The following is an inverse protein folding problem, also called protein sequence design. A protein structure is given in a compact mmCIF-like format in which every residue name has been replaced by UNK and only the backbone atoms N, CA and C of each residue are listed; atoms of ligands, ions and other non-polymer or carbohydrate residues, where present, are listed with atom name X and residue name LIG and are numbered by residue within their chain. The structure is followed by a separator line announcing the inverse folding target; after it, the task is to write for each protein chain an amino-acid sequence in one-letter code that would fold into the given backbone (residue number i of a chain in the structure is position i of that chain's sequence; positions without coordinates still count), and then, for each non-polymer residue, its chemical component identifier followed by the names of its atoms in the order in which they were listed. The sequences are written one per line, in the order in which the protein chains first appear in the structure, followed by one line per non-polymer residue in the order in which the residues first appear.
data_IF_567625730865
#
_entry.id   IF_567625730865
#
_cell.length_a   1.000
_cell.length_b   1.000
_cell.length_c   1.000
_cell.angle_alpha   90.00
_cell.angle_beta   90.00
_cell.angle_gamma   90.00
#
_symmetry.space_group_name_H-M   'P 1'
#
loop_
_entity.id
_entity.type
_entity.pdbx_description
1 polymer ?
#
# COMPACT_ATOMS: atom_id res chain seq x y z
N UNK A 1 -3.41 -10.47 -8.90
CA UNK A 1 -2.06 -10.30 -9.21
C UNK A 1 -1.13 -10.04 -8.06
N UNK A 2 -2.15 -9.42 -7.11
CA UNK A 2 -1.48 -8.82 -6.06
C UNK A 2 -1.22 -10.37 -4.54
N UNK A 3 -1.54 -11.48 -4.65
CA UNK A 3 -1.87 -12.62 -4.54
C UNK A 3 -0.28 -13.62 -4.93
N UNK A 4 0.33 -13.05 -6.01
CA UNK A 4 1.11 -13.35 -6.34
C UNK A 4 1.40 -15.01 -7.61
N UNK A 5 -0.60 -15.29 -7.73
CA UNK A 5 -1.27 -16.58 -8.27
C UNK A 5 -1.08 -16.64 -9.84
N UNK A 6 -1.48 -15.32 -10.30
CA UNK A 6 -1.37 -15.19 -11.80
C UNK A 6 -0.01 -14.74 -12.53
N UNK A 7 0.71 -14.37 -11.59
CA UNK A 7 2.31 -13.89 -11.86
C UNK A 7 3.19 -14.00 -10.56
N UNK A 8 4.37 -15.53 -10.39
CA UNK A 8 5.17 -15.50 -9.35
C UNK A 8 6.26 -14.64 -9.68
N UNK A 9 6.48 -13.98 -8.96
CA UNK A 9 8.05 -12.98 -8.85
C UNK A 9 8.74 -13.49 -7.75
N UNK A 10 9.77 -13.10 -7.41
CA UNK A 10 11.21 -13.53 -6.65
C UNK A 10 10.98 -12.61 -5.30
N UNK A 11 10.68 -11.68 -5.54
CA UNK A 11 10.34 -10.57 -4.98
C UNK A 11 8.56 -10.79 -4.59
N UNK A 12 7.40 -10.40 -3.93
CA UNK A 12 5.92 -10.86 -3.65
C UNK A 12 5.72 -9.41 -4.12
N UNK A 13 4.29 -9.26 -5.06
CA UNK A 13 3.65 -7.75 -5.32
C UNK A 13 3.62 -7.31 -4.12
N UNK A 14 3.87 -5.89 -3.97
CA UNK A 14 3.60 -5.11 -2.76
C UNK A 14 2.56 -3.75 -3.20
N UNK A 15 1.04 -3.40 -2.89
CA UNK A 15 0.51 -2.45 -3.16
C UNK A 15 0.97 -0.88 -2.63
N UNK A 16 0.43 -0.25 -3.43
CA UNK A 16 0.94 0.88 -2.67
C UNK A 16 -0.41 2.27 -2.70
N UNK A 17 -0.50 3.14 -1.91
CA UNK A 17 -1.83 3.94 -2.40
C UNK A 17 -1.37 5.21 -1.83
N UNK A 18 -0.98 6.09 -3.14
CA UNK A 18 -0.59 7.17 -3.27
C UNK A 18 -1.54 8.51 -3.03
N UNK A 19 -1.13 9.81 -2.90
CA UNK A 19 -1.93 10.81 -2.62
C UNK A 19 -2.43 11.18 -4.15
N UNK A 20 -4.19 11.50 -4.13
CA UNK A 20 -4.23 11.85 -5.44
C UNK A 20 -3.74 13.11 -5.85
N UNK A 21 -4.09 13.51 -7.22
CA UNK A 21 -3.97 14.93 -7.19
C UNK A 21 -4.50 16.41 -6.60
N UNK A 22 -5.45 15.76 -6.04
CA UNK A 22 -6.87 16.74 -4.83
C UNK A 22 -6.00 16.94 -4.28
N UNK A 23 -5.58 15.54 -2.88
CA UNK A 23 -4.60 15.69 -2.46
C UNK A 23 -3.55 16.66 -2.30
N UNK A 24 -2.90 16.30 -3.38
CA UNK A 24 -1.50 17.29 -3.67
C UNK A 24 -1.90 18.70 -3.86
N UNK A 25 -3.02 19.30 -4.29
CA UNK A 25 -3.38 20.34 -4.52
C UNK A 25 -3.64 21.35 -3.05
N UNK A 26 -4.31 20.25 -2.15
CA UNK A 26 -4.83 20.71 -0.71
C UNK A 26 -3.80 20.08 0.03
N UNK A 27 -2.42 20.26 -0.15
CA UNK A 27 -1.25 19.72 0.57
C UNK A 27 -1.65 18.96 1.66
N UNK A 28 -1.75 17.88 1.25
CA UNK A 28 -2.44 16.79 2.32
C UNK A 28 -1.17 16.31 2.91
N UNK A 29 -0.74 16.14 3.80
CA UNK A 29 0.14 15.83 5.13
C UNK A 29 -0.03 14.16 4.65
N UNK A 30 1.78 14.20 4.42
CA UNK A 30 2.49 12.84 4.34
C UNK A 30 1.94 11.66 5.35
N UNK A 31 1.72 11.73 6.66
CA UNK A 31 1.30 11.09 8.03
C UNK A 31 -0.43 10.28 7.87
N UNK A 32 -1.01 11.59 7.37
CA UNK A 32 -2.51 11.49 6.64
C UNK A 32 -2.87 10.72 5.66
N UNK A 33 -1.86 10.85 4.77
CA UNK A 33 -1.41 10.08 3.65
C UNK A 33 -1.25 8.67 3.85
N UNK A 34 -0.59 8.33 4.58
CA UNK A 34 -0.27 6.81 5.30
C UNK A 34 -0.65 6.49 6.07
N UNK A 35 -1.48 6.88 6.98
CA UNK A 35 -2.43 6.40 7.24
C UNK A 35 -4.07 5.83 6.66
N UNK A 36 -4.11 7.39 6.21
CA UNK A 36 -5.39 6.50 4.92
C UNK A 36 -4.79 5.40 4.15
N UNK A 37 -3.25 5.28 3.59
CA UNK A 37 -3.27 3.91 2.95
C UNK A 37 -3.54 2.47 4.15
N UNK A 38 -3.14 2.66 5.13
CA UNK A 38 -3.33 1.26 6.54
C UNK A 38 -4.65 1.41 6.33
N UNK A 39 -5.84 2.03 6.28
CA UNK A 39 -6.89 1.67 6.52
C UNK A 39 -7.44 1.50 4.68
N UNK A 40 -7.19 1.81 4.02
CA UNK A 40 -7.50 1.44 2.56
C UNK A 40 -7.03 -0.47 2.88
N UNK A 41 -6.10 -0.58 3.00
CA UNK A 41 -5.50 -2.15 3.24
C UNK A 41 -6.65 -2.91 4.05
N UNK A 42 -6.95 -2.01 5.11
CA UNK A 42 -7.84 -3.14 6.14
C UNK A 42 -9.08 -2.91 6.25
N UNK A 43 -9.81 -1.83 5.46
CA UNK A 43 -11.35 -2.23 5.10
C UNK A 43 -11.64 -2.24 3.95
N UNK A 44 -10.85 -2.67 2.82
CA UNK A 44 -11.30 -3.07 1.81
C UNK A 44 -11.18 -4.29 1.66
N UNK A 45 -12.28 -5.33 1.54
CA UNK A 45 -12.84 -6.66 1.89
C UNK A 45 -11.89 -7.69 1.04
N UNK A 46 -11.26 -6.96 -0.21
CA UNK A 46 -10.86 -8.02 -1.33
C UNK A 46 -9.20 -7.95 -0.86
N UNK A 47 -9.06 -6.94 -0.37
CA UNK A 47 -7.44 -6.87 0.20
C UNK A 47 -6.99 -6.93 2.09
N UNK A 48 -8.25 -7.01 2.88
CA UNK A 48 -7.75 -7.30 4.37
C UNK A 48 -6.77 -8.03 4.62
N UNK A 49 -7.03 -9.45 4.12
CA UNK A 49 -6.16 -10.57 4.01
C UNK A 49 -4.79 -10.19 3.83
N UNK A 50 -4.62 -8.91 2.83
CA UNK A 50 -3.23 -8.82 2.93
C UNK A 50 -2.48 -7.53 3.41
N UNK A 51 -3.89 -6.88 4.21
CA UNK A 51 -3.26 -5.95 4.71
C UNK A 51 -1.69 -5.70 5.35
N UNK A 52 -1.19 -6.78 5.77
CA UNK A 52 -0.20 -7.05 6.66
C UNK A 52 1.25 -6.91 5.86
N UNK A 53 1.02 -6.93 4.67
CA UNK A 53 1.98 -6.82 3.17
C UNK A 53 1.71 -6.28 2.32
N UNK A 54 1.11 -4.69 2.69
CA UNK A 54 0.83 -4.13 1.45
C UNK A 54 1.21 -2.51 2.11
N UNK A 55 1.36 -1.90 1.54
CA UNK A 55 1.37 -0.26 1.98
C UNK A 55 2.71 0.14 1.62
N UNK A 56 3.34 2.00 1.43
CA UNK A 56 4.64 2.55 1.41
C UNK A 56 5.28 1.62 2.59
N UNK A 57 5.23 1.93 3.32
CA UNK A 57 6.06 1.37 4.76
C UNK A 57 6.52 0.30 4.91
N UNK A 58 5.51 -1.34 4.30
CA UNK A 58 6.10 -2.21 4.21
C UNK A 58 7.14 -2.30 2.87
N UNK A 59 6.81 -1.88 1.70
CA UNK A 59 7.81 -1.36 0.64
C UNK A 59 9.11 -0.96 1.26
N UNK A 60 8.95 0.19 2.18
CA UNK A 60 10.57 0.92 2.87
C UNK A 60 10.91 -0.60 3.66
N UNK A 61 10.56 -1.24 4.40
CA UNK A 61 10.99 -1.96 5.74
C UNK A 61 11.57 -2.85 4.52
N UNK A 62 11.14 -3.56 3.17
CA UNK A 62 11.71 -4.26 2.17
C UNK A 62 12.89 -4.42 1.68
N UNK A 63 13.28 -2.97 0.89
CA UNK A 63 13.91 -2.58 0.32
C UNK A 63 15.19 -2.61 1.45
N UNK A 64 14.73 -1.72 2.27
CA UNK A 64 15.89 -1.55 3.47
C UNK A 64 17.17 -2.97 4.07
N UNK A 65 16.41 -3.67 3.61
CA UNK A 65 17.20 -5.36 3.43
C UNK A 65 18.31 -5.68 2.41
#
# INVERSE_FOLDING_TARGET
ILEGKSYRLQYPWIGVVNRSQADINKNVDMIAARRREREYFANTPEYRHLAHRMGSEHLAKMMSK
#
